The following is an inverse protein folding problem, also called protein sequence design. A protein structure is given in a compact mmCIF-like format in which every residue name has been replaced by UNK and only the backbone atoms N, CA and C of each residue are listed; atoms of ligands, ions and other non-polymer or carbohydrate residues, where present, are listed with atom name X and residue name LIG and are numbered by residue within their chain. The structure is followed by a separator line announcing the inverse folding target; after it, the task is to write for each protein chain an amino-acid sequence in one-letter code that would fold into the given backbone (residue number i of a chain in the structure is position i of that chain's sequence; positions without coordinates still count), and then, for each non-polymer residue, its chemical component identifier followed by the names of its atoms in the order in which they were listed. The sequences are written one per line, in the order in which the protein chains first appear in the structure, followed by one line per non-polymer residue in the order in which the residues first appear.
data_IF_841590498420
#
_entry.id   IF_841590498420
#
_cell.length_a   1.000
_cell.length_b   1.000
_cell.length_c   1.000
_cell.angle_alpha   90.00
_cell.angle_beta   90.00
_cell.angle_gamma   90.00
#
_symmetry.space_group_name_H-M   'P 1'
#
loop_
_entity.id
_entity.type
_entity.pdbx_description
1 polymer ?
#
# COMPACT_ATOMS: atom_id res chain seq x y z
N UNK A 1 50.01 -9.26 -32.14
CA UNK A 1 48.40 -8.85 -31.89
C UNK A 1 48.10 -8.18 -32.81
N UNK A 2 46.74 -8.96 -33.78
CA UNK A 2 45.98 -8.23 -34.43
C UNK A 2 45.56 -7.26 -34.51
N UNK A 3 45.85 -5.80 -34.95
CA UNK A 3 45.40 -4.29 -35.09
C UNK A 3 43.69 -4.78 -35.43
N UNK A 4 42.49 -4.28 -34.55
CA UNK A 4 41.40 -4.33 -34.98
C UNK A 4 40.89 -3.27 -36.13
N UNK A 5 42.05 -2.62 -36.84
CA UNK A 5 41.40 -1.92 -37.74
C UNK A 5 41.59 -2.94 -38.77
N UNK A 6 41.86 -4.05 -38.88
CA UNK A 6 41.74 -5.17 -40.30
C UNK A 6 40.87 -6.20 -39.98
N UNK A 7 39.80 -6.33 -39.12
CA UNK A 7 39.30 -7.31 -38.68
C UNK A 7 37.95 -6.98 -39.57
N UNK A 8 37.80 -7.64 -40.85
CA UNK A 8 36.72 -7.34 -41.32
C UNK A 8 35.35 -8.11 -40.89
N UNK A 9 34.97 -8.93 -40.01
CA UNK A 9 34.15 -9.75 -39.67
C UNK A 9 33.11 -8.46 -38.93
N UNK A 10 31.81 -8.41 -39.18
CA UNK A 10 30.72 -7.81 -38.41
C UNK A 10 30.66 -8.49 -36.89
N UNK A 11 31.24 -9.19 -36.65
CA UNK A 11 30.48 -9.68 -35.67
C UNK A 11 31.78 -9.88 -34.37
N UNK A 12 32.96 -9.43 -34.64
CA UNK A 12 34.26 -9.45 -33.61
C UNK A 12 33.99 -8.23 -32.67
N UNK A 13 33.02 -7.17 -33.02
CA UNK A 13 33.08 -6.23 -31.46
C UNK A 13 31.95 -6.75 -30.80
N UNK A 14 31.13 -8.23 -31.34
CA UNK A 14 29.95 -8.23 -30.31
C UNK A 14 30.64 -9.62 -29.09
N UNK A 15 30.18 -9.11 -27.70
CA UNK A 15 30.32 -10.14 -27.13
C UNK A 15 30.27 -11.33 -27.68
N UNK A 16 31.07 -12.02 -27.29
CA UNK A 16 31.11 -13.84 -27.55
C UNK A 16 29.85 -14.36 -26.71
N UNK A 17 28.99 -15.12 -27.79
CA UNK A 17 28.21 -15.95 -27.69
C UNK A 17 26.65 -14.88 -27.92
N UNK A 18 26.39 -13.34 -28.40
CA UNK A 18 25.87 -12.79 -28.88
C UNK A 18 24.25 -13.40 -29.55
N UNK A 19 25.13 -14.13 -30.72
CA UNK A 19 23.99 -14.92 -31.32
C UNK A 19 23.46 -15.87 -30.59
N UNK A 20 23.31 -16.80 -30.00
CA UNK A 20 22.60 -17.83 -28.79
C UNK A 20 22.47 -17.06 -27.92
N UNK A 21 22.57 -15.95 -27.04
CA UNK A 21 22.25 -15.13 -26.64
C UNK A 21 20.67 -14.46 -26.27
N UNK A 22 19.60 -15.28 -24.91
CA UNK A 22 18.78 -15.55 -24.58
C UNK A 22 17.96 -14.00 -24.96
N UNK A 23 17.21 -13.67 -25.81
CA UNK A 23 16.32 -11.70 -25.33
C UNK A 23 16.13 -11.53 -24.37
N UNK A 24 16.62 -10.47 -23.77
CA UNK A 24 16.73 -9.73 -22.69
C UNK A 24 17.61 -10.02 -21.66
N UNK A 25 18.89 -10.85 -22.26
CA UNK A 25 20.15 -11.24 -21.35
C UNK A 25 20.99 -9.78 -21.18
N UNK A 26 22.66 -9.49 -20.74
CA UNK A 26 22.81 -8.82 -21.03
C UNK A 26 24.13 -9.48 -20.85
N UNK A 27 25.70 -8.96 -21.03
CA UNK A 27 26.85 -9.91 -21.12
C UNK A 27 27.60 -9.43 -19.58
N UNK A 28 27.53 -10.42 -18.50
CA UNK A 28 28.20 -9.67 -17.48
C UNK A 28 29.47 -10.19 -17.18
N UNK A 29 30.33 -9.36 -17.30
CA UNK A 29 31.72 -9.28 -17.16
C UNK A 29 32.10 -9.89 -15.63
N UNK A 30 33.24 -10.75 -15.63
CA UNK A 30 33.17 -11.95 -14.46
C UNK A 30 34.44 -11.57 -13.96
N UNK A 31 35.35 -10.30 -14.39
CA UNK A 31 36.42 -9.77 -13.56
C UNK A 31 37.83 -10.09 -14.01
N UNK A 32 37.67 -11.36 -14.75
CA UNK A 32 38.99 -12.05 -15.25
C UNK A 32 38.92 -12.00 -16.79
N UNK A 33 38.35 -10.70 -17.33
CA UNK A 33 38.72 -10.76 -18.91
C UNK A 33 37.71 -11.47 -19.60
N UNK A 34 36.42 -12.04 -18.96
CA UNK A 34 35.39 -12.75 -19.55
C UNK A 34 34.39 -12.40 -19.16
N UNK A 35 32.86 -13.18 -19.60
CA UNK A 35 31.98 -12.98 -19.02
C UNK A 35 30.49 -13.90 -19.13
N UNK A 36 29.52 -14.05 -19.31
CA UNK A 36 28.63 -14.63 -19.07
C UNK A 36 27.12 -13.90 -19.65
N UNK A 37 26.21 -14.32 -20.44
CA UNK A 37 24.98 -13.88 -21.21
C UNK A 37 24.14 -14.18 -19.50
N UNK A 38 24.11 -13.29 -19.12
CA UNK A 38 22.38 -13.52 -18.47
C UNK A 38 21.79 -12.43 -17.79
N UNK A 39 20.79 -12.39 -16.58
CA UNK A 39 19.97 -11.23 -16.43
C UNK A 39 20.88 -10.72 -15.82
N UNK A 40 20.53 -8.89 -15.96
CA UNK A 40 21.59 -8.02 -15.39
C UNK A 40 21.48 -7.93 -13.92
N UNK A 41 22.45 -7.95 -13.65
CA UNK A 41 22.95 -7.64 -12.40
C UNK A 41 22.41 -6.48 -11.46
N UNK A 42 21.85 -5.51 -12.54
CA UNK A 42 20.72 -4.32 -12.58
C UNK A 42 19.59 -5.24 -12.50
N UNK A 43 19.22 -5.80 -11.59
CA UNK A 43 17.69 -6.36 -11.49
C UNK A 43 16.66 -5.10 -11.55
N UNK A 44 16.24 -4.98 -12.53
CA UNK A 44 15.25 -3.65 -12.81
C UNK A 44 13.94 -3.80 -12.57
N UNK A 45 13.92 -5.76 -12.00
CA UNK A 45 12.69 -5.84 -11.47
C UNK A 45 12.39 -5.67 -10.42
N UNK A 46 13.34 -5.59 -9.62
CA UNK A 46 13.46 -4.57 -8.30
C UNK A 46 13.25 -3.30 -8.39
N UNK A 47 12.80 -2.55 -9.19
CA UNK A 47 12.39 -1.06 -9.77
C UNK A 47 10.75 -1.57 -9.80
N UNK A 48 10.14 -2.28 -10.34
CA UNK A 48 8.78 -2.60 -10.94
C UNK A 48 7.99 -2.54 -9.53
N UNK A 49 7.15 -1.60 -9.49
CA UNK A 49 6.26 -1.61 -8.17
C UNK A 49 4.97 -2.33 -9.30
N UNK A 50 4.72 -3.73 -8.91
CA UNK A 50 3.50 -4.52 -8.91
C UNK A 50 2.55 -3.74 -7.58
N UNK A 51 1.06 -2.76 -8.14
CA UNK A 51 -0.06 -2.81 -7.98
C UNK A 51 -1.03 -4.20 -7.54
N UNK A 52 -1.21 -4.49 -6.73
CA UNK A 52 -1.98 -5.71 -6.67
C UNK A 52 -3.56 -5.24 -6.09
N UNK A 53 -3.60 -4.53 -5.20
CA UNK A 53 -4.96 -4.19 -4.82
C UNK A 53 -5.35 -2.78 -4.35
N UNK A 54 -6.87 -1.98 -4.82
CA UNK A 54 -6.98 -1.05 -4.42
C UNK A 54 -8.88 -1.32 -3.88
N UNK A 55 -8.79 -0.72 -2.68
CA UNK A 55 -9.92 -0.85 -1.87
C UNK A 55 -10.15 0.88 -1.64
N UNK A 56 -11.37 0.99 -1.83
CA UNK A 56 -12.53 2.39 -1.38
C UNK A 56 -13.34 1.98 -0.78
N UNK A 57 -13.54 2.67 0.34
CA UNK A 57 -14.93 2.52 1.33
C UNK A 57 -16.09 3.58 0.71
N UNK A 58 -16.72 3.02 0.56
CA UNK A 58 -18.05 3.97 -0.06
C UNK A 58 -19.19 3.96 1.14
N UNK A 59 -18.80 3.70 2.02
CA UNK A 59 -19.72 3.81 3.76
C UNK A 59 -19.98 5.40 3.91
N UNK A 60 -21.32 5.33 4.08
CA UNK A 60 -21.77 6.84 4.75
C UNK A 60 -20.39 6.98 5.88
N UNK A 61 -20.75 6.52 6.60
CA UNK A 61 -19.72 6.90 8.06
C UNK A 61 -19.28 4.96 8.31
N UNK A 62 -17.88 4.80 9.12
CA UNK A 62 -17.43 3.85 9.86
C UNK A 62 -17.12 4.37 11.18
N UNK A 63 -18.45 4.69 12.27
CA UNK A 63 -18.44 4.67 13.22
C UNK A 63 -18.54 3.57 14.38
N UNK A 64 -17.47 3.90 15.24
CA UNK A 64 -17.64 2.78 16.55
C UNK A 64 -18.95 2.81 17.52
N UNK A 65 -19.18 2.16 17.36
CA UNK A 65 -20.88 2.02 18.58
C UNK A 65 -20.81 2.55 19.73
N UNK A 66 -19.89 2.84 20.43
CA UNK A 66 -19.76 4.01 21.40
C UNK A 66 -18.58 3.93 22.11
N UNK A 67 -18.23 4.76 22.91
CA UNK A 67 -16.77 4.79 23.76
C UNK A 67 -16.19 3.47 24.02
N UNK A 68 -14.68 3.59 23.96
CA UNK A 68 -13.94 2.72 24.33
C UNK A 68 -14.08 1.73 23.33
N UNK A 69 -15.03 1.17 22.18
CA UNK A 69 -15.31 0.38 21.13
C UNK A 69 -14.56 0.09 20.31
N UNK A 70 -14.17 -0.77 19.91
CA UNK A 70 -13.32 -1.09 18.48
C UNK A 70 -13.97 -1.26 17.43
N UNK A 71 -13.76 -1.01 16.14
CA UNK A 71 -14.35 -0.84 14.82
C UNK A 71 -13.08 -1.26 14.26
N UNK A 72 -13.31 -2.45 13.11
CA UNK A 72 -12.22 -2.37 12.41
C UNK A 72 -12.65 -2.08 11.01
N UNK A 73 -11.46 -1.35 10.91
CA UNK A 73 -11.72 -0.13 9.29
C UNK A 73 -12.23 -1.11 7.70
N UNK A 74 -13.65 -1.26 7.34
CA UNK A 74 -13.75 -1.30 5.77
C UNK A 74 -12.93 -0.54 4.59
N UNK A 75 -12.33 -1.09 3.95
CA UNK A 75 -12.36 -0.58 2.84
C UNK A 75 -12.99 -1.22 1.37
N UNK A 76 -14.27 -0.91 1.66
CA UNK A 76 -15.03 -1.70 0.17
C UNK A 76 -15.08 -2.99 0.05
N UNK A 77 -15.61 -3.69 -1.28
CA UNK A 77 -16.16 -4.94 -1.69
C UNK A 77 -14.94 -5.81 -1.24
N UNK A 78 -13.76 -5.48 -1.28
CA UNK A 78 -12.82 -5.80 -1.26
C UNK A 78 -12.08 -6.60 -3.34
N UNK A 79 -10.77 -6.77 -3.15
CA UNK A 79 -10.09 -6.97 -4.33
C UNK A 79 -8.92 -8.48 -4.19
N UNK A 80 -9.08 -9.45 -5.10
CA UNK A 80 -8.60 -10.57 -5.25
C UNK A 80 -7.11 -10.06 -6.16
N UNK A 81 -6.13 -10.35 -5.85
CA UNK A 81 -5.21 -10.58 -7.03
C UNK A 81 -3.90 -11.80 -6.58
N UNK A 82 -3.33 -12.27 -6.97
CA UNK A 82 -2.81 -13.63 -6.57
C UNK A 82 -1.58 -13.60 -5.58
N UNK A 83 -0.85 -12.49 -5.42
CA UNK A 83 0.14 -11.91 -4.37
C UNK A 83 -0.61 -11.68 -2.94
N UNK A 84 -1.91 -10.38 -3.09
CA UNK A 84 -2.59 -10.33 -2.16
C UNK A 84 -4.41 -10.72 -2.13
N UNK A 85 -4.76 -10.60 -0.81
CA UNK A 85 -6.60 -10.34 -1.01
C UNK A 85 -6.87 -9.76 0.30
N UNK A 86 -7.37 -8.99 -0.71
CA UNK A 86 -8.59 -7.54 0.51
C UNK A 86 -9.89 -8.01 0.51
N UNK A 87 -10.00 -8.57 1.53
CA UNK A 87 -11.71 -8.86 1.62
C UNK A 87 -12.66 -7.76 1.75
N UNK A 88 -14.03 -7.84 1.99
CA UNK A 88 -14.96 -7.44 2.53
C UNK A 88 -14.86 -6.57 4.37
N UNK A 89 -14.29 -7.20 4.77
CA UNK A 89 -13.98 -6.77 6.20
C UNK A 89 -13.09 -5.20 6.62
N UNK A 90 -12.21 -5.44 4.86
CA UNK A 90 -11.20 -4.54 5.24
C UNK A 90 -9.70 -5.28 5.60
N UNK A 91 -9.82 -6.65 5.73
CA UNK A 91 -8.51 -7.82 5.92
C UNK A 91 -7.48 -7.82 4.62
N UNK A 92 -6.54 -7.33 4.88
CA UNK A 92 -5.57 -7.75 3.68
C UNK A 92 -5.10 -9.23 4.31
N UNK A 93 -4.59 -10.09 3.25
CA UNK A 93 -3.86 -11.19 3.37
C UNK A 93 -3.21 -11.14 2.41
N UNK A 94 -1.60 -11.42 2.74
CA UNK A 94 -0.41 -11.62 1.78
C UNK A 94 -0.08 -13.03 1.34
N UNK A 95 -0.42 -13.06 0.40
CA UNK A 95 -0.20 -14.48 -0.44
C UNK A 95 1.21 -14.97 -0.73
N UNK A 96 1.70 -13.87 -1.08
CA UNK A 96 3.57 -14.19 -1.32
C UNK A 96 4.10 -13.43 -0.71
N UNK A 97 5.44 -14.23 -0.14
CA UNK A 97 6.57 -13.31 0.81
C UNK A 97 6.84 -12.43 0.15
N UNK A 98 7.46 -11.21 -0.06
CA UNK A 98 8.17 -9.69 -0.35
C UNK A 98 8.18 -8.77 0.23
N UNK A 99 8.65 -8.04 -0.29
CA UNK A 99 8.12 -6.55 0.29
C UNK A 99 7.27 -5.65 -0.02
N UNK A 100 6.51 -5.37 0.07
CA UNK A 100 5.10 -4.31 0.04
C UNK A 100 5.40 -3.03 0.42
N UNK A 101 4.86 -2.20 -0.34
CA UNK A 101 4.28 -0.84 -0.23
C UNK A 101 2.42 -0.42 0.41
N UNK A 102 2.57 -0.21 1.26
CA UNK A 102 0.83 0.07 1.84
C UNK A 102 0.92 1.77 2.17
N UNK A 103 -0.14 2.01 1.16
CA UNK A 103 -0.90 3.23 1.33
C UNK A 103 -2.07 3.22 2.01
N UNK A 104 -2.41 4.08 2.92
CA UNK A 104 -3.83 4.44 3.32
C UNK A 104 -4.36 5.73 3.43
N UNK A 105 -5.82 5.94 3.26
CA UNK A 105 -6.36 7.10 3.51
C UNK A 105 -7.67 7.52 4.20
N UNK A 106 -8.02 7.88 4.98
CA UNK A 106 -8.70 8.31 5.68
C UNK A 106 -9.18 9.70 5.95
N UNK A 107 -10.61 9.84 5.74
CA UNK A 107 -11.68 10.63 5.96
C UNK A 107 -12.08 10.96 7.74
N UNK A 108 -11.36 11.15 8.46
CA UNK A 108 -11.53 10.83 9.93
C UNK A 108 -12.19 12.01 10.30
N UNK A 109 -13.57 12.45 11.68
CA UNK A 109 -14.48 13.28 11.71
C UNK A 109 -14.89 13.02 12.26
N UNK A 110 -16.10 14.37 12.42
CA UNK A 110 -17.34 13.71 13.10
C UNK A 110 -18.44 14.59 12.96
N UNK A 111 -20.01 13.87 12.92
CA UNK A 111 -20.88 14.77 12.40
C UNK A 111 -21.65 14.92 13.84
N UNK A 112 -22.52 16.33 13.57
CA UNK A 112 -23.84 16.63 14.29
C UNK A 112 -24.10 16.93 15.92
N UNK A 113 -22.26 17.07 16.58
CA UNK A 113 -22.43 17.06 17.81
C UNK A 113 -21.78 18.51 18.23
N UNK A 114 -22.08 18.44 19.55
CA UNK A 114 -21.50 19.86 19.96
C UNK A 114 -20.64 18.86 21.01
N UNK A 115 -18.85 19.27 21.61
CA UNK A 115 -17.93 19.03 22.40
C UNK A 115 -16.99 18.65 21.14
N UNK A 116 -15.75 18.02 21.85
CA UNK A 116 -14.42 17.21 21.69
C UNK A 116 -14.74 15.82 20.75
N UNK A 117 -14.27 15.35 20.06
CA UNK A 117 -14.46 13.71 19.54
C UNK A 117 -12.73 13.55 19.95
N UNK A 118 -12.49 12.00 20.20
CA UNK A 118 -11.01 11.86 20.44
C UNK A 118 -10.85 10.71 19.56
N UNK A 119 -10.01 10.39 18.77
CA UNK A 119 -10.02 9.45 17.38
C UNK A 119 -8.65 8.82 17.43
N UNK A 120 -8.42 7.28 18.07
CA UNK A 120 -7.34 6.84 17.30
C UNK A 120 -7.86 5.45 16.09
N UNK A 121 -6.62 5.48 15.53
CA UNK A 121 -6.42 4.49 14.26
C UNK A 121 -5.11 3.45 15.20
N UNK A 122 -5.03 2.05 14.67
CA UNK A 122 -4.16 1.51 14.62
C UNK A 122 -4.00 0.22 13.61
N UNK A 123 -2.90 0.18 12.97
CA UNK A 123 -2.48 -1.25 12.16
C UNK A 123 -2.34 -2.37 13.44
N UNK A 124 -2.84 -3.23 12.84
CA UNK A 124 -2.34 -4.78 13.55
C UNK A 124 -1.83 -5.38 12.18
N UNK A 125 -0.80 -6.29 12.68
CA UNK A 125 -0.50 -7.42 12.05
C UNK A 125 -0.72 -9.26 12.55
N UNK A 126 -1.57 -9.89 12.26
CA UNK A 126 -1.65 -10.84 12.83
C UNK A 126 -2.30 -10.25 13.80
N UNK A 127 -2.85 -9.60 14.20
CA UNK A 127 -4.02 -9.33 15.56
C UNK A 127 -3.07 -8.85 16.55
N UNK A 128 -1.63 -8.55 16.47
CA UNK A 128 -0.32 -7.61 17.19
C UNK A 128 -0.65 -6.42 16.63
N UNK A 129 -0.83 -5.18 17.18
CA UNK A 129 -0.80 -3.98 16.75
C UNK A 129 0.94 -3.50 16.41
N UNK A 130 1.18 -2.89 15.30
CA UNK A 130 2.08 -2.84 14.99
C UNK A 130 2.78 -1.24 15.04
N UNK A 131 3.23 -0.66 15.64
CA UNK A 131 3.62 0.79 15.46
C UNK A 131 3.44 2.08 16.68
N UNK A 132 2.60 3.04 15.97
CA UNK A 132 1.93 3.65 17.33
C UNK A 132 0.56 4.06 16.51
N UNK A 133 -0.88 4.05 17.64
CA UNK A 133 -1.80 4.82 17.24
C UNK A 133 -1.49 6.21 16.72
N UNK A 134 -2.07 6.48 15.46
CA UNK A 134 -2.36 7.86 15.16
C UNK A 134 -3.95 8.42 16.06
N UNK A 135 -3.36 9.82 16.68
CA UNK A 135 -4.41 10.30 17.06
C UNK A 135 -4.94 11.75 16.72
N UNK A 136 -6.25 11.95 16.51
CA UNK A 136 -6.76 12.92 16.30
C UNK A 136 -8.17 13.51 17.28
N UNK A 137 -8.04 14.75 17.36
CA UNK A 137 -8.88 16.14 18.93
C UNK A 137 -9.63 16.85 18.03
N UNK A 138 -10.99 16.30 17.47
CA UNK A 138 -11.81 17.56 16.48
C UNK A 138 -12.77 17.86 17.65
N UNK A 139 -12.69 19.27 17.31
CA UNK A 139 -13.65 20.14 17.84
C UNK A 139 -14.86 20.55 17.13
N UNK A 140 -16.04 20.95 17.76
CA UNK A 140 -16.98 20.81 17.36
C UNK A 140 -17.07 22.22 15.70
N UNK A 141 -16.32 22.64 16.10
CA UNK A 141 -16.40 23.35 14.26
C UNK A 141 -15.66 22.54 12.85
N UNK A 142 -15.23 21.57 13.30
CA UNK A 142 -14.68 20.76 12.21
C UNK A 142 -15.75 19.09 11.94
N UNK A 143 -15.72 19.06 10.94
CA UNK A 143 -16.15 18.22 10.08
C UNK A 143 -15.49 16.97 9.53
N UNK A 144 -14.09 17.20 9.34
CA UNK A 144 -13.64 16.64 8.85
C UNK A 144 -12.33 16.52 8.47
N UNK A 145 -10.96 15.76 8.88
CA UNK A 145 -9.44 15.88 8.73
C UNK A 145 -8.99 14.59 7.44
N UNK A 146 -8.89 15.23 6.15
CA UNK A 146 -8.18 14.14 5.87
C UNK A 146 -6.92 13.49 6.18
N UNK A 147 -6.41 12.42 6.42
CA UNK A 147 -5.38 11.66 6.71
C UNK A 147 -4.64 11.05 5.49
N UNK A 148 -3.47 10.72 5.23
CA UNK A 148 -3.04 9.86 4.16
C UNK A 148 -1.51 9.54 5.31
N UNK A 149 -1.00 7.85 5.04
CA UNK A 149 -0.13 7.48 5.81
C UNK A 149 0.39 6.17 4.79
N UNK A 150 2.08 6.18 4.43
CA UNK A 150 2.49 4.83 4.51
C UNK A 150 3.54 4.32 4.89
N UNK A 151 3.47 2.99 4.90
CA UNK A 151 4.57 1.91 5.26
C UNK A 151 4.86 1.12 4.63
N UNK A 152 6.80 1.02 4.34
CA UNK A 152 6.97 0.14 3.70
C UNK A 152 7.19 -1.42 4.52
N UNK A 153 6.91 -2.46 4.45
CA UNK A 153 6.59 -3.98 5.20
C UNK A 153 7.19 -5.02 4.34
N UNK A 154 8.43 -5.56 4.91
CA UNK A 154 8.66 -7.03 4.74
C UNK A 154 8.22 -8.05 5.20
N UNK A 155 7.40 -9.02 4.24
CA UNK A 155 5.76 -9.49 4.71
C UNK A 155 6.12 -11.18 4.40
N UNK A 156 5.74 -11.83 5.24
CA UNK A 156 4.99 -13.58 5.16
C UNK A 156 4.16 -13.92 4.44
N UNK A 157 4.00 -14.79 3.38
CA UNK A 157 2.87 -15.86 3.04
C UNK A 157 2.06 -16.36 4.11
N UNK A 158 0.89 -15.81 4.49
CA UNK A 158 -0.13 -16.17 5.54
C UNK A 158 -0.04 -14.72 6.31
N UNK A 159 0.49 -13.58 6.53
CA UNK A 159 0.15 -12.80 7.15
C UNK A 159 -0.87 -11.81 6.53
N UNK A 160 -1.82 -11.32 8.10
CA UNK A 160 -2.56 -10.78 7.38
C UNK A 160 -2.50 -9.28 8.59
N UNK A 161 -3.23 -8.24 7.67
CA UNK A 161 -3.00 -6.87 8.10
C UNK A 161 -4.56 -6.25 8.26
N UNK A 162 -4.94 -5.76 9.24
CA UNK A 162 -5.97 -5.29 9.72
C UNK A 162 -6.06 -3.58 10.14
N UNK A 163 -7.16 -2.84 10.45
CA UNK A 163 -6.72 -1.72 11.00
C UNK A 163 -8.23 -1.34 11.51
N UNK A 164 -8.27 -0.93 12.84
CA UNK A 164 -9.02 -0.50 13.93
C UNK A 164 -9.20 1.21 13.98
N UNK A 165 -10.52 1.68 14.08
CA UNK A 165 -10.63 2.88 14.97
C UNK A 165 -11.28 2.71 16.70
N UNK A 166 -11.13 3.58 17.03
CA UNK A 166 -11.85 3.88 18.29
C UNK A 166 -12.26 5.59 18.79
N UNK A 167 -13.10 5.44 19.58
CA UNK A 167 -13.59 6.86 20.33
C UNK A 167 -12.91 6.57 21.58
N UNK A 168 -12.28 7.59 22.27
CA UNK A 168 -11.69 7.16 22.83
C UNK A 168 -12.55 7.88 24.39
N UNK A 169 -12.78 7.61 25.65
CA UNK A 169 -13.68 8.42 26.30
C UNK A 169 -12.88 8.92 27.08
N UNK A 170 -11.53 9.28 27.48
CA UNK A 170 -10.36 9.73 28.38
C UNK A 170 -10.30 11.03 27.70
N UNK A 171 -10.60 11.42 26.36
CA UNK A 171 -10.53 12.57 26.12
C UNK A 171 -11.25 13.18 24.94
N UNK A 172 -12.94 12.27 25.04
CA UNK A 172 -14.13 12.78 24.28
C UNK A 172 -14.54 13.26 25.25
N UNK A 173 -15.22 14.35 25.27
CA UNK A 173 -16.44 15.27 25.93
C UNK A 173 -17.93 14.44 25.13
N UNK A 174 -17.46 13.70 23.95
CA UNK A 174 -19.35 13.26 23.14
C UNK A 174 -19.01 12.05 22.60
N UNK A 175 -19.94 11.08 22.54
CA UNK A 175 -19.75 10.04 21.93
C UNK A 175 -19.89 10.03 20.07
N UNK A 176 -19.30 10.80 19.33
CA UNK A 176 -19.24 11.48 18.12
C UNK A 176 -17.78 11.23 17.31
N UNK A 177 -17.57 10.76 16.26
CA UNK A 177 -16.67 10.50 15.43
C UNK A 177 -16.22 9.07 15.06
N UNK A 178 -15.76 9.18 13.77
CA UNK A 178 -15.26 8.17 13.14
C UNK A 178 -14.84 8.50 11.90
N UNK A 179 -14.81 7.45 10.74
CA UNK A 179 -14.43 8.21 9.24
C UNK A 179 -16.21 8.31 8.64
N UNK A 180 -15.59 8.72 7.53
CA UNK A 180 -16.65 9.59 6.65
C UNK A 180 -16.63 9.98 5.04
N UNK A 181 -17.89 9.44 5.06
CA UNK A 181 -17.27 10.19 3.05
C UNK A 181 -18.01 11.41 2.89
N UNK A 182 -17.49 11.82 2.09
CA UNK A 182 -17.92 13.74 1.34
C UNK A 182 -18.57 12.94 -0.20
N UNK A 183 -19.52 13.56 -0.22
CA UNK A 183 -20.57 13.55 -1.26
C UNK A 183 -20.69 15.25 -2.30
N UNK A 184 -19.84 15.18 -3.03
CA UNK A 184 -20.07 16.80 -3.80
C UNK A 184 -21.57 17.12 -4.42
N UNK A 185 -22.13 18.26 -4.27
CA UNK A 185 -23.27 18.44 -4.83
C UNK A 185 -23.24 18.62 -6.45
N UNK A 186 -21.99 18.37 -7.15
CA UNK A 186 -22.04 18.71 -8.30
C UNK A 186 -22.34 17.43 -9.28
N UNK A 187 -22.82 17.49 -10.04
CA UNK A 187 -22.86 16.26 -10.58
C UNK A 187 -21.89 15.69 -11.59
N UNK A 188 -21.68 14.49 -11.83
CA UNK A 188 -20.32 14.08 -12.50
C UNK A 188 -19.48 14.00 -11.57
N UNK A 189 -19.22 14.05 -10.43
CA UNK A 189 -18.42 14.15 -9.37
C UNK A 189 -18.06 13.19 -8.43
N UNK A 190 -16.99 12.65 -8.56
CA UNK A 190 -17.17 10.59 -7.27
C UNK A 190 -17.38 11.58 -6.03
N UNK A 191 -17.80 10.48 -4.92
CA UNK A 191 -17.86 10.70 -3.94
C UNK A 191 -16.41 10.55 -3.19
N UNK A 192 -16.06 11.15 -2.41
CA UNK A 192 -14.55 10.64 -1.59
C UNK A 192 -14.66 9.59 -0.45
N UNK A 193 -14.14 8.89 -0.73
CA UNK A 193 -14.09 7.28 0.40
C UNK A 193 -14.36 7.81 1.94
N UNK A 194 -14.81 7.21 3.13
CA UNK A 194 -14.39 7.24 4.40
C UNK A 194 -13.04 6.41 4.62
N UNK A 195 -12.41 5.66 3.91
CA UNK A 195 -11.37 4.85 4.42
C UNK A 195 -10.73 4.78 2.83
N UNK A 196 -9.53 4.78 2.21
CA UNK A 196 -8.79 3.78 1.10
C UNK A 196 -7.78 3.57 1.64
N UNK A 197 -7.38 2.18 0.51
CA UNK A 197 -6.15 1.90 0.75
C UNK A 197 -5.37 0.64 -0.35
N UNK A 198 -4.33 1.00 -0.57
CA UNK A 198 -3.70 0.76 -1.94
C UNK A 198 -2.29 -0.27 -1.31
N UNK A 199 -1.98 -1.37 -1.81
CA UNK A 199 -1.16 -2.23 -1.73
C UNK A 199 -0.31 -2.73 -2.75
N UNK A 200 1.11 -2.36 -2.87
CA UNK A 200 1.86 -2.22 -3.77
C UNK A 200 3.08 -3.44 -3.42
N UNK A 201 3.72 -4.81 -4.44
CA UNK A 201 4.68 -4.86 -4.03
C UNK A 201 6.03 -5.17 -4.93
N UNK A 202 7.03 -5.02 -4.57
CA UNK A 202 8.36 -4.87 -5.31
C UNK A 202 8.62 -6.10 -5.88
N UNK A 203 8.85 -6.51 -6.80
CA UNK A 203 9.70 -7.80 -6.93
C UNK A 203 10.79 -7.68 -7.72
#
# INVERSE_FOLDING_TARGET
MAEHKNITDPNIHEPKGVATATSGTTYVANGSGSGTWGVSPVNLTGLVIERLVDGFSTATSQEPTGLDTTLQIEFGAGETSAPVTLDATGKVTINVTGTYRVKLGFAVGRIGSAGVASIYIRALIDGVQVGQSVHWTIGSAESYIPFTDEAWLTLTAGTEITYEIIKDSGNSGVDAGGLFQSNPTTAGWATNPSASIRVERFV
#
